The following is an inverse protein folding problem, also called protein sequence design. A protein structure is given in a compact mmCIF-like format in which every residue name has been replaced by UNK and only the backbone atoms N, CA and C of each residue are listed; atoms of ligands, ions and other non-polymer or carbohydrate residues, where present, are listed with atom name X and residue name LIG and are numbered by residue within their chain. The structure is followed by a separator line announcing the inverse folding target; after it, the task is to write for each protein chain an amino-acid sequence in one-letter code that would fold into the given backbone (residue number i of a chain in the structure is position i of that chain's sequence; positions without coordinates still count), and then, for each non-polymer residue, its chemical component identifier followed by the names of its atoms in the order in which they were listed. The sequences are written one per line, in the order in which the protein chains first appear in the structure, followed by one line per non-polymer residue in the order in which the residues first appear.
data_IF_364768898117
#
_entry.id   IF_364768898117
#
_cell.length_a   1.000
_cell.length_b   1.000
_cell.length_c   1.000
_cell.angle_alpha   90.00
_cell.angle_beta   90.00
_cell.angle_gamma   90.00
#
_symmetry.space_group_name_H-M   'P 1'
#
loop_
_entity.id
_entity.type
_entity.pdbx_description
1 polymer ?
#
# COMPACT_ATOMS: atom_id res chain seq x y z
N UNK A 1 2.50 -3.99 19.24
CA UNK A 1 3.62 -3.23 19.26
C UNK A 1 3.46 -2.76 17.76
N UNK A 2 4.18 -1.54 17.19
CA UNK A 2 3.87 -0.96 15.89
C UNK A 2 5.50 -1.30 15.36
N UNK A 3 5.75 -1.83 13.97
CA UNK A 3 7.00 -2.20 14.03
C UNK A 3 7.66 -0.96 13.24
N UNK A 4 8.12 -0.56 14.33
CA UNK A 4 8.66 0.68 13.39
C UNK A 4 10.12 0.95 13.64
N UNK A 5 11.17 -0.07 14.14
CA UNK A 5 11.90 -0.84 13.71
C UNK A 5 12.29 -1.08 12.52
N UNK A 6 11.23 -1.92 12.34
CA UNK A 6 11.25 -2.76 10.47
C UNK A 6 10.96 -1.47 9.68
N UNK A 7 10.45 0.04 9.71
CA UNK A 7 10.16 0.71 9.07
C UNK A 7 11.31 1.72 9.09
N UNK A 8 12.35 1.73 9.85
CA UNK A 8 13.11 2.12 9.52
C UNK A 8 14.80 1.31 9.56
N UNK A 9 13.84 0.15 9.49
CA UNK A 9 15.45 -0.66 8.76
C UNK A 9 15.05 -0.41 7.37
N UNK A 10 13.61 -0.72 6.92
CA UNK A 10 13.36 -0.80 5.12
C UNK A 10 13.60 0.52 4.47
N UNK A 11 13.21 1.52 5.12
CA UNK A 11 14.36 3.31 4.75
C UNK A 11 15.65 3.09 4.73
N UNK A 12 16.58 2.50 6.01
CA UNK A 12 17.50 2.75 6.02
C UNK A 12 18.58 1.38 4.80
N UNK A 13 18.01 -0.04 4.35
CA UNK A 13 18.28 -1.19 3.50
C UNK A 13 17.75 -0.22 2.32
N UNK A 14 17.09 0.41 1.88
CA UNK A 14 16.65 1.00 0.40
C UNK A 14 17.34 2.53 0.37
N UNK A 15 17.50 2.67 1.37
CA UNK A 15 18.11 3.89 1.04
C UNK A 15 18.68 4.54 -0.23
N UNK A 16 19.94 4.16 -0.65
CA UNK A 16 20.92 4.14 -2.10
C UNK A 16 20.05 3.23 -2.91
N UNK A 17 18.79 2.62 -2.84
CA UNK A 17 18.06 1.71 -3.64
C UNK A 17 17.61 2.88 -5.00
N UNK A 18 18.02 2.55 -6.46
CA UNK A 18 17.50 3.95 -7.41
C UNK A 18 16.25 4.27 -7.50
N UNK A 19 16.12 5.58 -7.62
CA UNK A 19 14.32 6.33 -7.93
C UNK A 19 13.55 4.85 -8.90
N UNK A 20 12.59 4.91 -8.53
CA UNK A 20 11.17 4.11 -9.49
C UNK A 20 10.70 5.20 -10.25
N UNK A 21 10.17 5.14 -11.33
CA UNK A 21 9.38 5.53 -12.06
C UNK A 21 7.87 5.56 -11.49
N UNK A 22 6.70 6.51 -11.70
CA UNK A 22 5.70 6.48 -10.91
C UNK A 22 5.21 4.76 -10.67
N UNK A 23 4.81 4.26 -11.95
CA UNK A 23 3.93 2.87 -11.58
C UNK A 23 5.05 1.85 -12.17
N UNK A 24 6.42 2.26 -11.67
CA UNK A 24 7.11 0.24 -11.29
C UNK A 24 6.75 -0.17 -10.72
N UNK A 25 7.22 -1.07 -10.47
CA UNK A 25 7.12 -2.28 -8.84
C UNK A 25 8.31 -2.25 -8.30
N UNK A 26 8.27 -1.86 -6.38
CA UNK A 26 8.93 -1.93 -5.39
C UNK A 26 8.88 -3.27 -5.48
N UNK A 27 9.95 -3.65 -5.10
CA UNK A 27 10.27 -5.24 -4.54
C UNK A 27 11.11 -5.51 -3.12
N UNK A 28 10.23 -6.01 -2.51
CA UNK A 28 11.19 -5.90 -1.09
C UNK A 28 10.95 -7.38 -0.71
N UNK A 29 11.78 -7.63 0.75
CA UNK A 29 11.74 -8.95 1.45
C UNK A 29 11.59 -9.02 3.03
N UNK A 30 10.87 -9.78 3.47
CA UNK A 30 10.36 -9.85 4.87
C UNK A 30 10.25 -11.12 5.28
N UNK A 31 11.36 -11.41 6.13
CA UNK A 31 10.66 -12.10 7.31
C UNK A 31 9.68 -12.17 8.37
N UNK A 32 8.97 -13.16 8.31
CA UNK A 32 7.86 -13.11 9.58
C UNK A 32 8.03 -13.73 10.89
N UNK A 33 7.97 -12.63 11.64
CA UNK A 33 8.54 -12.95 12.93
C UNK A 33 7.54 -13.88 14.18
N UNK A 34 8.30 -14.18 14.75
CA UNK A 34 6.99 -14.72 16.20
C UNK A 34 5.82 -13.69 16.62
N UNK A 35 6.19 -12.47 16.77
CA UNK A 35 5.67 -11.34 16.72
C UNK A 35 4.31 -10.73 16.02
N UNK A 36 4.77 -11.60 14.65
CA UNK A 36 4.09 -11.01 13.35
C UNK A 36 2.86 -12.44 13.76
N UNK A 37 3.03 -13.26 14.39
CA UNK A 37 1.55 -14.62 14.27
C UNK A 37 0.65 -13.87 15.19
N UNK A 38 -0.41 -14.92 14.87
CA UNK A 38 -1.30 -15.05 15.85
C UNK A 38 -1.53 -16.70 16.96
N UNK A 39 -2.28 -16.80 17.31
CA UNK A 39 -2.96 -17.78 18.45
C UNK A 39 -3.28 -18.60 17.41
N UNK A 40 -3.00 -18.88 16.17
CA UNK A 40 -3.41 -20.08 15.00
C UNK A 40 -2.11 -20.34 14.36
N UNK A 41 -1.20 -20.04 15.12
CA UNK A 41 0.47 -19.95 14.37
C UNK A 41 0.35 -19.37 12.91
N UNK A 42 -0.20 -18.50 12.55
CA UNK A 42 -0.29 -17.76 11.58
C UNK A 42 -0.14 -15.98 10.98
N UNK A 43 0.25 -15.92 10.14
CA UNK A 43 0.53 -14.17 10.03
C UNK A 43 -0.93 -13.70 10.40
N UNK A 44 -0.59 -12.83 11.29
CA UNK A 44 -1.96 -12.35 11.71
C UNK A 44 -2.34 -11.40 10.79
N UNK A 45 -4.26 -11.89 10.23
CA UNK A 45 -4.47 -10.82 9.06
C UNK A 45 -4.39 -9.25 9.25
N UNK A 46 -4.49 -8.42 10.88
CA UNK A 46 -4.28 -7.29 10.46
C UNK A 46 -2.50 -6.81 10.79
N UNK A 47 -2.00 -7.48 11.31
CA UNK A 47 -0.53 -7.54 10.86
C UNK A 47 -0.22 -7.59 9.29
N UNK A 48 -0.71 -8.46 8.50
CA UNK A 48 -0.21 -8.62 6.82
C UNK A 48 -0.98 -6.85 6.59
N UNK A 49 -1.55 -6.22 6.86
CA UNK A 49 -1.75 -4.99 6.27
C UNK A 49 -0.64 -3.95 6.91
N UNK A 50 -0.20 -4.32 8.14
CA UNK A 50 1.03 -3.53 8.62
C UNK A 50 2.32 -3.74 7.59
N UNK A 51 2.11 -5.07 7.37
CA UNK A 51 3.55 -5.39 6.77
C UNK A 51 3.53 -4.57 5.13
N UNK A 52 2.52 -4.15 4.30
CA UNK A 52 2.41 -4.08 3.32
C UNK A 52 2.69 -2.47 3.43
N UNK A 53 2.24 -1.92 4.72
CA UNK A 53 2.66 -0.21 4.83
C UNK A 53 4.41 -0.86 4.69
N UNK A 54 5.01 -1.25 4.58
CA UNK A 54 6.04 -1.07 4.85
C UNK A 54 6.65 -1.29 3.48
N UNK A 55 6.10 -1.44 2.56
CA UNK A 55 6.57 -1.81 0.83
C UNK A 55 6.04 -0.39 0.64
N UNK A 56 5.14 0.41 0.88
CA UNK A 56 3.98 1.30 0.11
C UNK A 56 5.08 2.66 1.17
N UNK A 57 5.52 2.63 2.11
CA UNK A 57 6.77 3.74 2.50
C UNK A 57 7.91 4.19 1.47
N UNK A 58 8.54 2.62 1.48
CA UNK A 58 9.57 2.60 0.27
C UNK A 58 9.47 2.81 -0.77
N UNK A 59 8.21 2.41 -1.58
CA UNK A 59 7.51 2.86 -2.80
C UNK A 59 7.43 4.33 -2.71
N UNK A 60 6.54 4.95 -1.74
CA UNK A 60 6.56 6.00 -1.77
C UNK A 60 8.00 6.92 -2.08
N UNK A 61 8.91 6.40 -1.22
CA UNK A 61 9.86 7.16 -0.83
C UNK A 61 10.74 7.33 -2.33
N UNK A 62 10.66 6.26 -3.07
CA UNK A 62 11.51 5.89 -4.06
C UNK A 62 11.34 6.17 -5.14
N UNK A 63 9.60 6.83 -5.26
CA UNK A 63 9.00 7.23 -6.48
C UNK A 63 9.17 8.94 -6.03
N UNK A 64 9.49 9.51 -5.01
CA UNK A 64 10.27 10.93 -4.76
C UNK A 64 8.73 11.28 -4.51
N UNK A 65 8.06 11.10 -3.98
CA UNK A 65 6.53 12.02 -3.29
C UNK A 65 6.68 12.07 -1.65
N UNK A 66 7.78 11.77 -0.87
CA UNK A 66 7.92 11.80 0.30
C UNK A 66 8.20 13.42 0.45
N UNK A 67 9.29 13.61 -0.30
CA UNK A 67 10.19 14.86 -0.14
C UNK A 67 8.67 16.19 -0.24
N UNK A 68 8.05 15.97 -1.47
CA UNK A 68 7.27 17.09 -1.67
C UNK A 68 5.91 17.34 -0.73
N UNK A 69 5.67 16.33 -0.62
CA UNK A 69 4.17 16.06 0.39
C UNK A 69 4.66 16.69 1.58
N UNK A 70 5.81 16.48 2.15
CA UNK A 70 6.39 17.37 3.56
C UNK A 70 6.57 18.89 3.17
N UNK A 71 7.34 19.07 1.97
CA UNK A 71 7.16 20.76 1.64
C UNK A 71 5.79 21.19 1.88
N UNK A 72 4.40 20.55 1.37
CA UNK A 72 3.08 21.09 1.24
C UNK A 72 2.07 20.69 2.23
N UNK A 73 3.08 19.89 3.47
CA UNK A 73 2.22 19.58 4.75
C UNK A 73 0.75 18.59 4.29
N UNK A 74 1.06 17.86 3.12
CA UNK A 74 0.14 16.94 2.94
C UNK A 74 0.14 15.21 3.44
N UNK A 75 -0.82 14.49 3.91
CA UNK A 75 -0.57 13.20 4.28
C UNK A 75 -1.33 12.13 3.64
N UNK A 76 -0.86 10.91 3.77
CA UNK A 76 -1.75 10.16 3.02
C UNK A 76 -2.65 9.65 3.86
N UNK A 77 -4.04 9.23 3.59
CA UNK A 77 -4.80 8.62 4.10
C UNK A 77 -5.07 7.64 3.48
N UNK A 78 -5.40 6.28 4.21
CA UNK A 78 -6.23 4.99 3.55
C UNK A 78 -7.89 5.02 3.77
N UNK A 79 -8.69 5.42 2.68
CA UNK A 79 -10.01 5.60 2.76
C UNK A 79 -10.26 4.12 2.31
N UNK A 80 -9.71 2.87 2.11
CA UNK A 80 -10.69 1.95 2.22
C UNK A 80 -9.22 0.68 1.82
N UNK A 81 -9.76 -0.18 1.92
CA UNK A 81 -9.05 -2.06 1.37
C UNK A 81 -9.70 -2.53 1.20
N UNK A 82 -9.20 -3.66 -0.17
CA UNK A 82 -10.00 -5.00 0.12
C UNK A 82 -8.92 -6.01 -0.12
N UNK A 83 -8.81 -6.74 0.58
CA UNK A 83 -7.70 -7.96 0.77
C UNK A 83 -8.24 -9.27 0.68
N UNK A 84 -7.16 -10.29 -0.24
CA UNK A 84 -7.49 -11.24 -0.24
C UNK A 84 -6.39 -12.48 0.37
N UNK A 85 -6.54 -13.06 0.96
CA UNK A 85 -5.60 -14.28 1.39
C UNK A 85 -6.29 -15.76 1.16
N UNK A 86 -5.22 -15.86 0.73
CA UNK A 86 -4.71 -17.68 0.05
C UNK A 86 -4.15 -18.71 0.41
N UNK A 87 -3.27 -18.35 0.70
CA UNK A 87 -2.39 -19.46 1.37
C UNK A 87 -1.59 -19.17 2.93
N UNK A 88 -1.52 -19.86 3.72
CA UNK A 88 -0.95 -19.64 4.75
C UNK A 88 0.47 -19.07 4.95
N UNK A 89 0.48 -18.09 5.81
CA UNK A 89 2.07 -18.09 6.08
C UNK A 89 2.91 -18.33 7.61
N UNK A 90 3.50 -18.64 7.55
CA UNK A 90 3.87 -19.21 8.95
C UNK A 90 5.00 -18.47 9.79
N UNK A 91 5.43 -19.07 10.94
CA UNK A 91 6.83 -18.39 11.33
C UNK A 91 7.42 -18.41 10.64
N UNK A 92 8.59 -17.47 10.48
CA UNK A 92 10.32 -17.17 9.58
C UNK A 92 9.86 -17.90 8.32
N UNK A 93 8.74 -17.82 7.75
CA UNK A 93 9.06 -17.73 6.30
C UNK A 93 9.31 -16.44 6.09
N UNK A 94 10.31 -16.90 4.93
CA UNK A 94 10.60 -15.01 4.18
C UNK A 94 9.50 -15.05 2.80
N UNK A 95 8.55 -13.56 2.59
CA UNK A 95 7.67 -13.02 1.36
C UNK A 95 8.67 -12.37 0.77
N UNK A 96 8.88 -12.12 -0.58
CA UNK A 96 8.78 -10.99 -1.19
C UNK A 96 7.71 -10.48 -1.23
N UNK A 97 7.68 -9.06 -0.83
CA UNK A 97 6.45 -7.98 -1.08
C UNK A 97 6.70 -7.10 -2.38
N UNK A 98 5.58 -7.27 -3.33
CA UNK A 98 5.68 -6.30 -5.01
C UNK A 98 4.73 -5.11 -4.41
N UNK A 99 4.70 -4.10 -4.48
CA UNK A 99 3.92 -2.68 -4.17
C UNK A 99 4.43 -2.03 -5.65
N UNK A 100 3.16 -1.05 -6.26
CA UNK A 100 3.12 -0.57 -7.32
C UNK A 100 1.85 -0.16 -7.02
N UNK A 101 1.78 1.72 -8.30
CA UNK A 101 0.89 2.48 -7.93
C UNK A 101 0.23 1.53 -9.47
N UNK A 102 -1.15 1.80 -9.09
CA UNK A 102 -2.16 1.08 -10.31
C UNK A 102 -2.69 2.26 -10.58
N UNK A 103 -2.93 3.69 -10.73
CA UNK A 103 -3.17 4.93 -11.15
C UNK A 103 -3.91 5.46 -10.16
N UNK A 104 -4.76 6.96 -10.35
CA UNK A 104 -5.68 7.03 -9.81
C UNK A 104 -6.70 7.84 -10.15
N UNK A 105 -8.10 8.55 -9.22
CA UNK A 105 -9.27 8.68 -10.19
C UNK A 105 -9.29 10.51 -9.88
N UNK A 106 -10.48 11.04 -9.73
CA UNK A 106 -10.74 12.19 -9.30
C UNK A 106 -9.72 12.68 -7.87
N UNK A 107 -9.87 11.95 -6.89
CA UNK A 107 -10.20 11.72 -5.47
C UNK A 107 -8.67 11.06 -4.73
N UNK A 108 -8.82 9.64 -5.31
CA UNK A 108 -7.94 8.41 -4.67
C UNK A 108 -6.90 8.08 -5.73
N UNK A 109 -5.57 7.34 -5.41
CA UNK A 109 -4.80 6.95 -5.45
C UNK A 109 -4.55 5.35 -5.31
N UNK A 110 -4.62 4.41 -6.21
CA UNK A 110 -4.71 3.11 -6.09
C UNK A 110 -3.51 2.64 -6.09
N UNK A 111 -3.35 1.73 -5.36
CA UNK A 111 -2.29 0.98 -5.19
C UNK A 111 -2.20 -0.64 -4.65
N UNK A 112 -1.81 -1.83 -5.36
CA UNK A 112 -1.76 -3.34 -5.22
C UNK A 112 -0.75 -3.19 -4.30
N UNK A 113 -0.56 -4.03 -3.83
CA UNK A 113 0.71 -5.08 -3.25
C UNK A 113 0.04 -6.36 -3.00
N UNK A 114 0.94 -7.19 -3.14
CA UNK A 114 0.80 -8.95 -3.09
C UNK A 114 2.24 -9.51 -2.49
N UNK A 115 1.84 -10.52 -1.62
CA UNK A 115 2.96 -11.21 -0.77
C UNK A 115 3.15 -12.52 -1.74
N UNK A 116 4.87 -12.97 -2.09
CA UNK A 116 5.03 -14.26 -3.12
C UNK A 116 5.44 -14.66 -1.46
N UNK A 117 5.47 -15.81 -1.60
CA UNK A 117 6.42 -16.83 -0.37
C UNK A 117 7.75 -17.80 -1.00
N UNK A 118 8.90 -17.29 -0.50
CA UNK A 118 9.80 -17.48 -0.75
C UNK A 118 10.38 -18.72 -1.38
N UNK A 119 9.68 -19.91 -0.96
CA UNK A 119 9.71 -21.57 -0.63
C UNK A 119 9.68 -21.97 -2.00
N UNK A 120 8.54 -21.23 -2.22
CA UNK A 120 7.90 -21.64 -3.67
C UNK A 120 6.77 -21.17 -4.65
N UNK A 121 7.33 -19.87 -4.47
CA UNK A 121 6.94 -18.72 -4.99
C UNK A 121 5.44 -18.29 -5.53
N UNK A 122 4.36 -19.14 -4.11
CA UNK A 122 2.71 -18.98 -3.97
C UNK A 122 2.94 -17.17 -3.73
N UNK A 123 1.46 -16.88 -4.01
CA UNK A 123 0.68 -15.66 -4.35
C UNK A 123 0.21 -15.94 -2.38
N UNK A 124 0.82 -15.63 -1.52
CA UNK A 124 -0.13 -15.78 -0.74
C UNK A 124 -1.55 -14.94 -0.10
N UNK A 125 -1.18 -13.70 -0.03
CA UNK A 125 -2.02 -12.24 -0.25
C UNK A 125 -1.81 -11.57 -1.16
N UNK A 126 -2.53 -10.43 -1.92
CA UNK A 126 -3.28 -9.40 -2.43
C UNK A 126 -4.16 -8.77 -1.83
N UNK A 127 -3.82 -7.05 -1.80
CA UNK A 127 -4.67 -5.80 -1.72
C UNK A 127 -4.70 -4.56 -2.70
N UNK A 128 -5.74 -4.40 -2.56
CA UNK A 128 -5.86 -3.42 -3.33
C UNK A 128 -6.36 -1.95 -1.97
N UNK A 129 -5.58 -1.09 -1.81
CA UNK A 129 -5.23 -0.08 -1.46
C UNK A 129 -6.36 1.41 -2.22
N UNK A 130 -7.19 1.70 -1.67
CA UNK A 130 -7.01 3.63 -2.21
C UNK A 130 -7.16 4.60 -1.12
N UNK A 131 -6.29 5.44 -1.47
CA UNK A 131 -5.46 6.79 -0.44
C UNK A 131 -6.49 8.17 -0.97
N UNK A 132 -6.11 8.71 -0.12
CA UNK A 132 -6.59 9.95 -0.30
C UNK A 132 -5.13 10.97 0.23
N UNK A 133 -4.80 12.28 -0.68
CA UNK A 133 -3.87 13.08 -0.21
C UNK A 133 -4.69 13.82 0.48
N UNK A 134 -4.41 14.55 1.71
CA UNK A 134 -5.50 15.41 2.72
C UNK A 134 -4.04 16.62 3.14
N UNK A 135 -4.76 17.71 3.65
CA UNK A 135 -3.81 18.09 4.46
C UNK A 135 -4.44 18.87 5.68
N UNK A 136 -4.51 20.30 6.74
CA UNK A 136 -4.99 19.95 7.54
C UNK A 136 -7.02 20.68 7.52
N UNK A 137 -7.08 21.22 6.15
CA UNK A 137 -8.26 21.37 5.94
C UNK A 137 -9.08 20.92 4.72
N UNK A 138 -8.49 20.12 4.23
CA UNK A 138 -9.39 19.88 2.94
C UNK A 138 -8.90 18.27 2.32
N UNK A 139 -9.48 17.60 1.82
CA UNK A 139 -8.67 16.78 0.51
C UNK A 139 -8.08 17.37 -0.48
N UNK A 140 -7.36 16.72 -1.05
CA UNK A 140 -6.41 17.07 -2.20
C UNK A 140 -6.94 16.59 -3.68
N UNK A 141 -7.77 16.93 -4.56
CA UNK A 141 -7.81 16.36 -5.94
C UNK A 141 -6.66 15.59 -6.48
N UNK A 142 -6.78 14.53 -7.20
CA UNK A 142 -5.25 13.94 -7.57
C UNK A 142 -4.87 14.64 -8.87
N UNK A 143 -5.68 15.29 -9.69
CA UNK A 143 -4.66 16.60 -10.38
C UNK A 143 -3.87 17.46 -9.63
N UNK A 144 -4.12 17.74 -8.53
CA UNK A 144 -3.24 18.76 -7.72
C UNK A 144 -2.16 17.95 -7.32
N UNK A 145 -2.69 16.75 -6.99
CA UNK A 145 -1.18 15.51 -5.91
C UNK A 145 -0.72 15.13 -7.52
N UNK A 146 -1.71 14.58 -8.18
CA UNK A 146 -0.22 14.42 -9.75
C UNK A 146 0.53 14.76 -10.30
N UNK A 147 0.58 16.31 -10.30
CA UNK A 147 1.01 17.23 -11.06
C UNK A 147 1.94 17.12 -10.07
N UNK A 148 2.16 17.13 -9.04
CA UNK A 148 3.40 17.31 -8.64
C UNK A 148 4.35 16.29 -8.29
N UNK A 149 3.68 14.89 -8.28
CA UNK A 149 4.44 13.33 -8.35
C UNK A 149 5.12 13.90 -10.18
N UNK A 150 4.84 14.67 -10.90
CA UNK A 150 5.36 14.77 -11.95
C UNK A 150 4.51 13.89 -12.97
N UNK A 151 3.62 13.86 -12.95
CA UNK A 151 2.45 13.01 -13.89
C UNK A 151 1.42 13.80 -14.35
N UNK A 152 0.77 14.11 -15.33
CA UNK A 152 -0.76 14.97 -15.07
C UNK A 152 -1.39 13.64 -15.43
N UNK A 153 -1.42 12.46 -16.21
CA UNK A 153 -2.07 11.74 -16.47
C UNK A 153 -2.35 10.65 -15.73
N UNK A 154 -3.61 9.35 -15.34
CA UNK A 154 -3.01 8.63 -15.04
C UNK A 154 -3.31 7.53 -15.63
N UNK A 155 -2.72 6.36 -15.71
CA UNK A 155 -2.75 5.33 -16.47
C UNK A 155 -4.56 4.79 -16.55
N UNK A 156 -4.82 4.42 -17.85
CA UNK A 156 -6.65 3.56 -17.33
C UNK A 156 -6.35 2.59 -16.44
N UNK A 157 -7.33 2.74 -15.28
CA UNK A 157 -7.25 1.68 -14.29
C UNK A 157 -7.74 0.37 -14.94
N UNK A 158 -7.43 -0.54 -14.13
CA UNK A 158 -7.95 -2.27 -14.52
C UNK A 158 -9.31 -2.01 -13.87
N UNK A 159 -10.19 -2.88 -15.15
CA UNK A 159 -12.22 -3.17 -14.68
C UNK A 159 -12.17 -3.31 -13.43
N UNK A 160 -10.99 -4.43 -12.79
CA UNK A 160 -11.26 -5.03 -11.71
C UNK A 160 -11.04 -3.78 -10.53
N UNK A 161 -10.45 -2.82 -10.36
CA UNK A 161 -10.26 -2.14 -9.98
C UNK A 161 -11.43 -0.82 -9.55
N UNK A 162 -11.71 -0.21 -10.60
CA UNK A 162 -13.25 0.75 -11.37
C UNK A 162 -14.15 0.02 -10.29
N UNK A 163 -14.55 -1.77 -10.84
CA UNK A 163 -15.89 -2.00 -10.36
C UNK A 163 -15.66 -2.31 -8.83
N UNK A 164 -14.38 -2.74 -8.47
CA UNK A 164 -14.36 -1.95 -6.95
C UNK A 164 -14.53 -0.90 -5.94
N UNK A 165 -14.36 0.34 -6.72
CA UNK A 165 -14.73 1.50 -6.30
C UNK A 165 -15.74 2.02 -6.84
N UNK A 166 -16.35 1.17 -7.42
CA UNK A 166 -17.83 1.72 -7.80
C UNK A 166 -18.79 0.89 -6.73
N UNK A 167 -18.22 -0.42 -6.67
CA UNK A 167 -19.12 -1.04 -5.75
C UNK A 167 -18.87 -0.64 -3.99
N UNK A 168 -17.66 -0.20 -4.09
CA UNK A 168 -17.94 0.56 -2.88
C UNK A 168 -18.44 2.04 -2.22
N UNK A 169 -18.38 2.69 -3.29
CA UNK A 169 -19.53 4.02 -3.71
C UNK A 169 -20.94 3.59 -3.12
N UNK A 170 -21.40 2.74 -3.62
CA UNK A 170 -23.00 1.93 -3.37
C UNK A 170 -22.82 2.02 -1.67
N UNK A 171 -21.98 1.69 -0.91
CA UNK A 171 -21.87 1.31 0.76
C UNK A 171 -22.24 2.19 1.40
N UNK A 172 -23.17 2.50 2.03
CA UNK A 172 -23.94 3.13 2.56
C UNK A 172 -22.82 3.86 3.89
N UNK A 173 -22.56 5.07 3.99
CA UNK A 173 -21.73 5.56 5.39
C UNK A 173 -22.34 6.80 5.96
N UNK A 174 -23.01 6.36 7.69
CA UNK A 174 -22.43 5.44 8.52
C UNK A 174 -23.02 4.15 8.18
N UNK A 175 -22.33 2.82 7.98
CA UNK A 175 -23.51 1.86 7.49
C UNK A 175 -24.41 1.53 9.17
N UNK A 176 -25.72 0.65 8.88
CA UNK A 176 -25.95 0.54 9.56
C UNK A 176 -27.25 1.72 10.41
N UNK A 177 -27.07 2.86 10.16
CA UNK A 177 -27.76 3.76 10.55
C UNK A 177 -29.44 3.43 10.36
N UNK A 178 -29.85 2.27 10.57
CA UNK A 178 -31.11 1.92 11.07
C UNK A 178 -31.56 2.23 12.10
#
# INVERSE_FOLDING_TARGET
MYPILRFAKELFVHRSAPALGLFETHVSHHRIWPIDIDMWAELNNGRTLTLYDLGRLVLFNRVGVVGFMRKKGWVGTVAGASVRYRRRVQMFHKVQMRSRIVGWDAKFLYIEQAMFRDTDGECTSHVLLRTAVTDRKRMIPMSEAAEAMGSRESPALPDWVTRWAEADDHRPWPPMAE
#
